data_IF_376911864417
#
_entry.id   IF_376911864417
#
_cell.length_a   1.000
_cell.length_b   1.000
_cell.length_c   1.000
_cell.angle_alpha   90.00
_cell.angle_beta   90.00
_cell.angle_gamma   90.00
#
_symmetry.space_group_name_H-M   'P 1'
#
loop_
_entity.id
_entity.type
_entity.pdbx_description
1 polymer ?
#
# COMPACT_ATOMS: atom_id res chain seq x y z
N UNK A 1 -76.86 15.80 45.08
CA UNK A 1 -76.74 16.25 43.63
C UNK A 1 -74.92 16.13 43.93
N UNK A 2 -74.46 15.02 42.85
CA UNK A 2 -72.76 14.51 43.09
C UNK A 2 -72.59 15.50 42.12
N UNK A 3 -71.03 16.22 42.04
CA UNK A 3 -70.48 16.56 41.63
C UNK A 3 -68.74 15.71 41.11
N UNK A 4 -68.42 14.99 40.00
CA UNK A 4 -66.99 14.28 40.14
C UNK A 4 -66.01 15.29 40.20
N UNK A 5 -65.00 15.40 40.78
CA UNK A 5 -63.61 15.98 40.64
C UNK A 5 -63.46 14.95 39.64
N UNK A 6 -62.37 15.31 38.49
CA UNK A 6 -61.79 14.74 37.26
C UNK A 6 -60.19 14.78 38.06
N UNK A 7 -59.34 13.63 38.42
CA UNK A 7 -58.52 13.64 38.65
C UNK A 7 -58.03 13.56 37.40
N UNK A 8 -57.24 14.32 36.27
CA UNK A 8 -55.98 14.49 35.53
C UNK A 8 -55.08 13.36 35.65
N UNK A 9 -55.40 11.80 35.21
CA UNK A 9 -53.84 11.13 34.91
C UNK A 9 -52.94 11.27 34.01
N UNK A 10 -52.05 12.14 34.28
CA UNK A 10 -50.98 12.22 33.24
C UNK A 10 -50.84 11.26 32.40
N UNK A 11 -51.17 10.32 31.24
CA UNK A 11 -50.71 9.33 30.54
C UNK A 11 -49.71 9.81 29.85
N UNK A 12 -48.61 8.90 30.37
CA UNK A 12 -47.41 9.08 29.71
C UNK A 12 -47.64 7.81 28.35
N UNK A 13 -47.25 8.61 27.24
CA UNK A 13 -47.82 7.68 25.87
C UNK A 13 -46.65 6.69 26.15
N UNK A 14 -47.12 4.89 26.00
CA UNK A 14 -46.24 4.39 25.91
C UNK A 14 -45.60 4.68 24.60
N UNK A 15 -43.85 3.99 24.89
CA UNK A 15 -43.11 4.78 23.30
C UNK A 15 -43.52 3.84 22.30
N UNK A 16 -43.68 4.44 21.06
CA UNK A 16 -43.59 3.33 20.27
C UNK A 16 -42.80 2.37 19.58
N UNK A 17 -43.60 0.92 19.91
CA UNK A 17 -42.59 -0.10 19.89
C UNK A 17 -41.69 -0.16 18.90
N UNK A 18 -41.99 0.51 17.20
CA UNK A 18 -41.27 0.83 16.59
C UNK A 18 -39.71 1.61 16.94
N UNK A 19 -40.15 2.69 17.23
CA UNK A 19 -38.92 3.70 18.12
C UNK A 19 -38.12 3.11 18.90
N UNK A 20 -38.91 2.47 19.71
CA UNK A 20 -38.01 1.51 20.79
C UNK A 20 -36.40 0.50 20.24
N UNK A 21 -37.36 -0.05 19.37
CA UNK A 21 -36.40 -1.17 18.45
C UNK A 21 -35.22 -0.22 17.67
N UNK A 22 -35.53 0.28 17.02
CA UNK A 22 -34.75 1.66 16.50
C UNK A 22 -33.48 1.86 17.84
N UNK A 23 -33.88 2.72 19.02
CA UNK A 23 -33.30 2.86 19.90
C UNK A 23 -31.99 1.48 20.65
N UNK A 24 -32.48 0.83 20.78
CA UNK A 24 -32.49 -0.70 20.78
C UNK A 24 -31.18 -1.31 20.15
N UNK A 25 -31.39 -1.12 18.71
CA UNK A 25 -30.64 -1.16 17.85
C UNK A 25 -29.29 -0.06 17.67
N UNK A 26 -29.34 0.88 17.71
CA UNK A 26 -28.57 1.92 17.94
C UNK A 26 -27.29 1.83 18.71
N UNK A 27 -28.17 1.73 20.59
CA UNK A 27 -27.47 1.22 21.33
C UNK A 27 -26.16 0.14 20.87
N UNK A 28 -26.90 -0.84 20.58
CA UNK A 28 -26.66 -2.28 20.51
C UNK A 28 -25.02 -1.70 19.58
N UNK A 29 -25.68 -1.40 18.24
CA UNK A 29 -24.25 -0.68 17.56
C UNK A 29 -23.22 0.12 18.20
N UNK A 30 -24.11 1.06 18.67
CA UNK A 30 -22.73 2.07 19.70
C UNK A 30 -21.98 1.79 20.50
N UNK A 31 -22.53 0.60 21.81
CA UNK A 31 -21.79 -1.02 22.46
C UNK A 31 -21.12 -1.56 21.53
N UNK A 32 -21.09 -1.98 20.41
CA UNK A 32 -20.52 -2.71 19.70
C UNK A 32 -18.96 -2.18 18.93
N UNK A 33 -19.72 -0.73 18.96
CA UNK A 33 -18.90 -0.11 17.90
C UNK A 33 -17.46 0.56 18.67
N UNK A 34 -17.83 0.50 20.28
CA UNK A 34 -17.05 1.24 21.25
C UNK A 34 -16.19 -0.13 22.15
N UNK A 35 -16.79 -1.24 21.82
CA UNK A 35 -15.77 -2.61 21.97
C UNK A 35 -14.46 -2.50 21.89
N UNK A 36 -13.65 -2.78 23.46
CA UNK A 36 -12.18 -2.33 22.81
C UNK A 36 -11.78 -3.77 21.66
N UNK A 37 -11.17 -3.26 20.95
CA UNK A 37 -10.10 -4.02 19.89
C UNK A 37 -8.81 -5.09 20.42
N UNK A 38 -8.78 -6.72 20.39
CA UNK A 38 -7.74 -6.79 21.31
C UNK A 38 -6.20 -6.41 20.47
N UNK A 39 -5.84 -6.53 21.72
CA UNK A 39 -4.19 -6.28 21.21
C UNK A 39 -3.63 -6.81 20.58
N UNK A 40 -3.40 -6.20 19.23
CA UNK A 40 -2.72 -7.00 17.71
C UNK A 40 -1.06 -7.23 17.94
N UNK A 41 -0.55 -8.14 17.52
CA UNK A 41 1.29 -8.18 17.52
C UNK A 41 1.20 -7.03 16.48
N UNK A 42 2.62 -6.39 17.22
CA UNK A 42 3.16 -5.74 16.18
C UNK A 42 3.76 -5.90 14.73
N UNK A 43 3.93 -5.00 14.06
CA UNK A 43 4.29 -5.16 12.38
C UNK A 43 5.94 -5.20 12.60
N UNK A 44 6.80 -5.98 12.70
CA UNK A 44 8.51 -6.37 12.17
C UNK A 44 8.83 -6.56 10.71
N UNK A 45 9.92 -5.65 10.87
CA UNK A 45 10.75 -5.77 9.95
C UNK A 45 12.27 -5.57 9.94
N UNK A 46 13.16 -6.39 9.15
CA UNK A 46 14.97 -6.23 8.95
C UNK A 46 14.86 -4.72 9.01
N UNK A 47 15.67 -4.06 9.36
CA UNK A 47 16.12 -3.20 8.86
C UNK A 47 17.71 -3.57 8.31
N UNK A 48 17.49 -3.26 6.31
CA UNK A 48 18.93 -4.08 5.87
C UNK A 48 20.49 -3.40 6.25
N UNK A 49 19.93 -2.20 6.11
CA UNK A 49 21.92 -1.61 7.17
C UNK A 49 22.13 -1.76 8.15
N UNK A 50 21.72 -2.46 9.15
CA UNK A 50 22.03 -2.63 10.73
C UNK A 50 21.80 -4.30 10.72
N UNK A 51 20.99 -4.76 10.12
CA UNK A 51 20.74 -6.28 10.39
C UNK A 51 19.58 -6.44 11.43
N UNK A 52 19.27 -5.20 11.70
CA UNK A 52 18.12 -5.11 13.10
C UNK A 52 16.85 -5.45 12.68
N UNK A 53 15.86 -6.40 13.74
CA UNK A 53 14.68 -6.16 13.92
C UNK A 53 13.84 -5.17 14.38
N UNK A 54 13.58 -4.20 13.72
CA UNK A 54 12.90 -3.06 14.37
C UNK A 54 11.23 -2.90 13.98
N UNK A 55 10.29 -2.35 14.60
CA UNK A 55 9.21 -2.49 15.18
C UNK A 55 8.37 -0.86 13.75
N UNK A 56 7.59 -1.82 12.84
CA UNK A 56 7.04 -0.60 11.99
C UNK A 56 5.60 0.43 13.44
N UNK A 57 6.50 1.52 12.53
CA UNK A 57 5.02 2.99 13.53
C UNK A 57 3.97 3.19 12.27
N UNK A 58 2.84 2.05 12.43
CA UNK A 58 2.06 2.52 11.50
C UNK A 58 1.16 3.76 11.06
N UNK A 59 0.62 4.17 9.99
CA UNK A 59 0.08 5.72 10.18
C UNK A 59 -1.27 5.18 10.09
N UNK A 60 -1.95 5.27 11.02
CA UNK A 60 -3.25 5.52 11.42
C UNK A 60 -3.73 3.97 12.29
N UNK A 61 -2.42 3.48 12.87
CA UNK A 61 -2.59 2.04 13.65
C UNK A 61 -3.83 2.01 14.17
N UNK A 62 -4.37 2.51 15.45
CA UNK A 62 -5.30 2.36 15.85
C UNK A 62 -6.80 2.72 15.24
N UNK A 63 -7.17 3.73 14.12
CA UNK A 63 -7.92 3.15 13.69
C UNK A 63 -7.71 2.07 12.48
N UNK A 64 -7.09 1.84 12.19
CA UNK A 64 -7.05 0.38 11.22
C UNK A 64 -7.57 -0.96 11.98
N UNK A 65 -6.70 -0.47 13.28
CA UNK A 65 -7.10 -2.11 13.87
C UNK A 65 -8.53 -1.84 14.26
N UNK A 66 -9.19 -0.54 14.49
CA UNK A 66 -10.79 -1.04 14.96
C UNK A 66 -11.45 -1.10 13.80
N UNK A 67 -10.81 -0.37 12.40
CA UNK A 67 -11.61 -1.05 11.28
C UNK A 67 -11.35 -2.75 10.78
N UNK A 68 -10.32 -3.18 11.32
CA UNK A 68 -10.33 -4.35 10.98
C UNK A 68 -10.75 -5.48 11.94
N UNK A 69 -10.51 -5.28 13.29
CA UNK A 69 -10.66 -6.23 14.35
C UNK A 69 -12.38 -5.81 14.83
N UNK A 70 -12.81 -4.44 15.04
CA UNK A 70 -14.04 -4.23 15.58
C UNK A 70 -15.35 -4.63 14.77
N UNK A 71 -16.68 -5.30 15.12
CA UNK A 71 -17.24 -6.10 14.17
C UNK A 71 -18.21 -5.35 13.55
N UNK A 72 -18.20 -3.16 14.04
CA UNK A 72 -19.01 -2.35 13.35
C UNK A 72 -17.62 -1.91 12.72
N UNK A 73 -16.95 -1.79 12.73
CA UNK A 73 -15.29 -1.53 11.91
C UNK A 73 -15.03 -2.24 10.64
N UNK A 74 -15.28 -3.69 10.47
CA UNK A 74 -14.97 -4.62 9.70
C UNK A 74 -16.50 -4.27 8.51
N UNK A 75 -17.89 -4.30 8.92
CA UNK A 75 -19.05 -3.67 8.38
C UNK A 75 -18.92 -2.77 7.68
N UNK A 76 -18.43 -1.46 8.30
CA UNK A 76 -17.70 -0.34 7.62
C UNK A 76 -16.89 -0.40 6.84
N UNK A 77 -15.82 -1.38 7.14
CA UNK A 77 -14.69 -1.46 5.71
C UNK A 77 -15.33 -2.00 4.50
N UNK A 78 -16.35 -2.79 4.46
CA UNK A 78 -16.89 -3.26 3.63
C UNK A 78 -17.35 -2.59 2.92
N UNK A 79 -17.77 -1.15 3.37
CA UNK A 79 -19.41 0.06 2.78
C UNK A 79 -18.16 1.15 1.81
N UNK A 80 -17.09 1.06 2.76
CA UNK A 80 -16.17 2.07 2.50
C UNK A 80 -14.83 1.34 1.21
N UNK A 81 -14.70 0.52 1.22
CA UNK A 81 -13.68 -0.51 0.26
C UNK A 81 -14.27 -0.08 -1.32
N UNK A 82 -15.85 -1.06 -1.03
CA UNK A 82 -16.49 -0.84 -2.22
C UNK A 82 -17.07 0.70 -2.97
N UNK A 83 -16.74 1.87 -1.79
CA UNK A 83 -17.13 2.89 -2.31
C UNK A 83 -16.02 3.51 -2.94
N UNK A 84 -15.80 3.36 -3.93
CA UNK A 84 -14.46 4.07 -4.54
C UNK A 84 -14.35 5.91 -4.34
N UNK A 85 -15.43 6.21 -3.98
CA UNK A 85 -15.83 7.56 -3.90
C UNK A 85 -15.58 7.51 -2.85
N UNK A 86 -15.42 7.14 -1.76
CA UNK A 86 -15.12 7.65 -0.31
C UNK A 86 -13.39 7.62 -0.23
N UNK A 87 -12.79 6.78 -0.59
CA UNK A 87 -11.13 6.87 -1.24
C UNK A 87 -10.72 7.64 -1.67
N UNK A 88 -10.97 8.49 -2.97
CA UNK A 88 -10.76 9.33 -3.88
C UNK A 88 -11.00 10.31 -3.06
N UNK A 89 -12.36 10.75 -2.74
CA UNK A 89 -12.23 12.47 -2.13
C UNK A 89 -11.36 12.46 -0.47
N UNK A 90 -10.89 11.69 0.13
CA UNK A 90 -9.87 11.42 0.89
C UNK A 90 -8.82 11.64 0.38
N UNK A 91 -8.23 10.91 -0.74
CA UNK A 91 -6.76 11.68 -1.89
C UNK A 91 -7.10 13.29 -2.20
N UNK A 92 -8.06 13.35 -2.73
CA UNK A 92 -8.43 14.61 -3.14
C UNK A 92 -7.94 15.76 -2.03
N UNK A 93 -9.03 15.65 -0.84
CA UNK A 93 -8.64 16.42 0.14
C UNK A 93 -6.88 16.81 0.55
N UNK A 94 -6.33 15.82 0.19
CA UNK A 94 -4.56 16.00 0.41
C UNK A 94 -3.87 16.82 -0.59
N UNK A 95 -4.38 17.11 -1.50
CA UNK A 95 -4.13 18.00 -2.69
C UNK A 95 -4.25 19.93 -1.86
N UNK A 96 -5.71 19.56 -1.11
CA UNK A 96 -5.88 21.15 -0.89
C UNK A 96 -5.00 21.61 0.18
N UNK A 97 -5.17 23.16 0.00
CA UNK A 97 -4.03 24.01 0.77
C UNK A 97 -3.99 23.67 2.07
N UNK A 98 -5.18 23.32 3.08
CA UNK A 98 -5.63 23.10 4.11
C UNK A 98 -4.83 21.94 4.61
N UNK A 99 -4.16 21.32 3.93
CA UNK A 99 -3.63 19.75 4.31
C UNK A 99 -2.58 19.88 4.62
N UNK A 100 -1.57 21.14 4.19
CA UNK A 100 0.06 21.62 4.74
C UNK A 100 -0.18 21.34 6.09
N UNK A 101 -1.52 21.76 6.62
CA UNK A 101 -1.13 21.74 8.56
C UNK A 101 -1.11 20.31 8.84
N UNK A 102 -1.13 19.26 8.02
CA UNK A 102 -0.63 17.80 8.55
C UNK A 102 0.93 17.80 8.48
N UNK A 103 1.53 18.25 7.85
CA UNK A 103 3.02 17.88 7.12
C UNK A 103 3.65 17.97 8.79
N UNK A 104 3.63 19.17 9.37
CA UNK A 104 4.70 19.05 11.15
C UNK A 104 4.68 18.15 11.50
N UNK A 105 3.37 17.51 12.03
CA UNK A 105 2.66 16.58 12.90
C UNK A 105 3.46 14.97 12.29
N UNK A 106 3.04 15.20 11.57
CA UNK A 106 3.56 13.63 10.54
C UNK A 106 5.02 13.97 10.41
N UNK A 107 5.85 14.83 10.33
CA UNK A 107 7.38 14.89 10.00
C UNK A 107 7.95 14.37 11.20
N UNK A 108 7.19 14.94 12.75
CA UNK A 108 7.59 14.39 14.16
C UNK A 108 7.40 13.44 14.10
N UNK A 109 5.95 12.54 14.25
CA UNK A 109 5.88 11.33 14.94
C UNK A 109 6.17 10.17 13.57
N UNK A 110 6.49 10.22 12.81
CA UNK A 110 6.95 9.48 11.78
C UNK A 110 8.39 9.44 11.85
N UNK A 111 9.34 10.56 12.45
CA UNK A 111 10.70 10.71 12.28
C UNK A 111 10.96 10.85 10.88
N UNK A 112 10.58 11.65 9.85
CA UNK A 112 10.38 12.10 8.18
C UNK A 112 11.76 12.95 8.32
N UNK A 113 13.07 12.33 7.75
CA UNK A 113 13.85 13.29 7.28
C UNK A 113 13.63 13.94 6.22
N UNK A 114 13.55 15.27 6.58
CA UNK A 114 13.33 16.33 5.36
C UNK A 114 14.89 16.50 4.94
N UNK A 115 15.41 16.87 5.49
CA UNK A 115 17.35 17.33 5.01
C UNK A 115 17.61 16.82 3.87
N UNK A 116 17.07 15.62 3.31
CA UNK A 116 17.39 14.91 2.03
C UNK A 116 16.18 15.05 0.81
N UNK A 117 15.41 16.02 1.10
CA UNK A 117 14.44 16.21 0.16
C UNK A 117 15.12 17.53 -0.78
N UNK A 118 14.37 17.87 -2.00
CA UNK A 118 14.95 18.99 -2.17
C UNK A 118 14.20 20.08 -2.03
N UNK A 119 14.91 21.48 -1.90
CA UNK A 119 14.11 23.07 -1.98
C UNK A 119 13.34 22.80 -2.55
N UNK A 120 11.84 22.94 -1.95
CA UNK A 120 10.49 22.73 -2.25
C UNK A 120 9.60 23.13 -1.19
N UNK A 121 8.66 24.66 -1.86
CA UNK A 121 7.44 24.75 -1.10
C UNK A 121 6.27 23.62 -0.75
N UNK A 122 6.54 23.53 -0.19
CA UNK A 122 5.10 22.26 0.60
C UNK A 122 3.15 22.99 0.47
N UNK A 123 2.55 22.79 -0.45
CA UNK A 123 1.38 24.07 -0.44
C UNK A 123 0.31 22.63 0.11
N UNK A 124 0.66 21.51 0.24
CA UNK A 124 -0.03 20.18 0.64
C UNK A 124 0.48 19.35 1.03
N UNK A 125 -0.20 18.25 1.79
CA UNK A 125 0.33 17.09 1.98
C UNK A 125 0.91 16.52 0.93
N UNK A 126 -0.07 16.14 -0.14
CA UNK A 126 1.00 16.03 -1.63
C UNK A 126 1.93 16.62 -1.78
N UNK A 127 2.34 17.16 -1.95
CA UNK A 127 3.15 18.12 -2.58
C UNK A 127 4.44 17.52 -1.27
N UNK A 128 4.14 17.32 -0.20
CA UNK A 128 4.99 16.96 0.64
C UNK A 128 5.23 15.43 0.59
N UNK A 129 4.32 14.56 0.40
CA UNK A 129 4.33 13.19 -0.15
C UNK A 129 4.81 13.25 -1.19
N UNK A 130 4.89 13.63 -2.05
CA UNK A 130 5.68 13.56 -3.43
C UNK A 130 6.67 13.86 -3.83
N UNK A 131 7.51 14.65 -2.53
CA UNK A 131 8.62 15.22 -2.77
C UNK A 131 9.44 14.35 -3.44
N UNK A 132 10.31 15.67 -3.98
CA UNK A 132 11.78 14.96 -4.65
C UNK A 132 12.80 14.66 -3.61
N UNK A 133 13.71 13.94 -3.77
CA UNK A 133 14.80 14.04 -3.01
C UNK A 133 16.46 14.40 -4.17
N UNK A 134 17.06 14.73 -3.06
CA UNK A 134 18.53 15.17 -3.65
C UNK A 134 19.01 14.20 -4.11
N UNK A 135 19.28 13.70 -5.17
CA UNK A 135 20.29 12.96 -6.23
C UNK A 135 21.37 12.16 -5.15
N UNK A 136 22.33 12.80 -4.78
CA UNK A 136 22.86 11.99 -3.13
C UNK A 136 22.45 11.12 -2.33
N UNK A 137 21.04 12.00 -1.99
CA UNK A 137 20.38 11.28 -1.17
C UNK A 137 19.88 9.47 -1.61
N UNK A 138 19.94 9.03 -2.86
CA UNK A 138 20.04 7.78 -3.25
C UNK A 138 20.18 7.77 -4.59
N UNK A 139 21.76 7.31 -4.31
CA UNK A 139 22.79 6.91 -5.40
C UNK A 139 22.15 5.84 -6.00
N UNK A 140 22.52 5.60 -7.09
CA UNK A 140 22.24 3.99 -8.26
C UNK A 140 23.04 3.32 -8.25
N UNK A 141 22.78 1.91 -8.08
CA UNK A 141 23.67 1.22 -8.16
C UNK A 141 24.61 0.76 -9.62
N UNK A 142 25.55 1.16 -10.13
CA UNK A 142 26.44 1.33 -10.77
C UNK A 142 26.86 0.04 -11.98
N UNK A 143 26.63 -0.85 -11.29
CA UNK A 143 26.37 -2.13 -12.22
C UNK A 143 25.51 -2.19 -13.05
N UNK A 144 25.65 -2.41 -14.38
CA UNK A 144 24.76 -2.54 -15.57
C UNK A 144 24.32 -4.28 -15.03
N UNK A 145 24.79 -5.17 -14.83
CA UNK A 145 23.99 -6.27 -14.41
C UNK A 145 23.64 -6.69 -13.13
N UNK A 146 23.60 -5.17 -12.14
CA UNK A 146 22.52 -5.14 -11.08
C UNK A 146 21.29 -4.70 -11.08
N UNK A 147 20.16 -5.26 -11.04
CA UNK A 147 18.98 -4.18 -10.73
C UNK A 147 18.99 -3.19 -9.48
N UNK A 148 18.63 -2.26 -9.44
CA UNK A 148 18.12 -1.21 -8.39
C UNK A 148 16.97 -0.88 -8.05
N UNK A 149 16.45 -1.16 -6.75
CA UNK A 149 15.35 -0.90 -6.19
C UNK A 149 14.75 0.12 -6.81
N UNK A 150 13.40 0.35 -7.38
CA UNK A 150 12.48 1.36 -7.77
C UNK A 150 12.17 2.07 -6.89
N UNK A 151 12.00 2.29 -5.68
CA UNK A 151 11.11 2.73 -4.43
C UNK A 151 11.96 2.49 -3.53
N UNK A 152 12.05 3.08 -2.03
CA UNK A 152 12.14 3.09 -0.96
C UNK A 152 10.83 2.18 -0.53
N UNK A 153 11.64 1.58 0.61
CA UNK A 153 10.22 0.61 1.38
C UNK A 153 10.65 -0.97 1.62
N UNK A 154 9.43 -1.99 2.26
CA UNK A 154 9.78 -2.90 2.47
C UNK A 154 9.82 -3.53 2.07
N UNK A 155 10.52 -5.01 1.80
CA UNK A 155 10.50 -5.51 0.70
C UNK A 155 10.24 -7.19 0.91
N UNK A 156 9.74 -7.98 0.49
CA UNK A 156 9.56 -9.56 0.08
C UNK A 156 10.20 -9.74 -1.57
N UNK A 157 10.74 -10.91 -1.28
CA UNK A 157 11.24 -11.17 -2.93
C UNK A 157 11.34 -12.90 -2.63
N UNK A 158 10.75 -13.37 -3.65
CA UNK A 158 10.69 -14.94 -4.14
C UNK A 158 11.24 -14.96 -5.73
N UNK A 159 12.11 -16.61 -5.76
CA UNK A 159 12.72 -17.10 -6.67
C UNK A 159 12.17 -17.38 -7.42
N UNK A 160 10.61 -17.78 -7.09
CA UNK A 160 9.84 -18.61 -7.40
C UNK A 160 8.54 -18.40 -7.01
N UNK A 161 7.69 -17.66 -8.48
CA UNK A 161 6.18 -16.81 -7.64
C UNK A 161 5.23 -17.97 -7.63
N UNK A 162 5.00 -19.49 -7.49
CA UNK A 162 4.38 -20.47 -7.70
C UNK A 162 5.02 -20.72 -6.12
N UNK A 163 5.88 -20.66 -5.52
CA UNK A 163 6.13 -20.78 -4.08
C UNK A 163 6.37 -19.64 -2.96
N UNK A 164 5.27 -18.51 -3.21
CA UNK A 164 4.74 -17.71 -2.69
C UNK A 164 3.75 -18.04 -1.48
N UNK A 165 3.51 -18.92 -1.11
CA UNK A 165 2.83 -19.30 0.34
C UNK A 165 2.80 -18.67 1.41
N UNK A 166 4.09 -17.86 1.36
CA UNK A 166 4.64 -17.14 2.85
C UNK A 166 3.69 -15.94 2.53
N UNK A 167 3.04 -14.95 2.19
CA UNK A 167 1.85 -13.97 1.92
C UNK A 167 0.99 -14.33 3.01
N UNK A 168 0.18 -15.45 3.46
CA UNK A 168 -0.83 -16.15 4.30
C UNK A 168 -0.78 -17.45 3.94
N UNK A 169 -0.57 -18.15 5.29
CA UNK A 169 -0.39 -19.49 5.29
C UNK A 169 -1.91 -20.27 4.32
N UNK A 170 -1.66 -20.82 3.62
CA UNK A 170 -2.70 -21.20 2.93
C UNK A 170 -3.34 -20.16 1.15
N UNK A 171 -2.48 -19.30 0.77
CA UNK A 171 -2.69 -18.42 -0.40
C UNK A 171 -1.97 -18.58 -1.02
N UNK A 172 -1.47 -18.63 -2.33
CA UNK A 172 -0.53 -18.53 -3.48
C UNK A 172 -1.30 -17.54 -4.78
N UNK A 173 0.18 -16.54 -5.00
CA UNK A 173 -0.10 -15.30 -5.81
C UNK A 173 -0.26 -15.98 -7.02
N UNK A 174 -1.74 -15.35 -8.11
CA UNK A 174 -1.91 -15.70 -8.89
C UNK A 174 -1.38 -14.78 -10.55
N UNK A 175 -0.19 -15.06 -10.83
CA UNK A 175 0.40 -14.04 -12.00
C UNK A 175 -1.02 -13.86 -13.25
N UNK A 176 -1.34 -14.70 -13.46
CA UNK A 176 -2.37 -14.46 -14.47
C UNK A 176 -3.72 -13.52 -14.02
N UNK A 177 -4.22 -13.43 -12.96
CA UNK A 177 -5.38 -12.65 -12.23
C UNK A 177 -4.37 -11.32 -12.22
N UNK A 178 -3.40 -11.34 -11.42
CA UNK A 178 -2.85 -9.94 -11.38
C UNK A 178 -2.30 -9.61 -12.80
N UNK A 179 -2.06 -10.00 -13.91
CA UNK A 179 -1.37 -9.46 -14.92
C UNK A 179 -2.68 -9.40 -15.98
N UNK A 180 -3.97 -9.99 -15.44
CA UNK A 180 -5.14 -9.66 -16.43
C UNK A 180 -4.88 -10.22 -17.57
N UNK A 181 -3.81 -11.11 -17.71
CA UNK A 181 -3.30 -11.54 -19.50
C UNK A 181 -2.67 -12.91 -19.25
N UNK A 182 -3.52 -13.78 -19.79
CA UNK A 182 -2.89 -15.11 -19.33
C UNK A 182 -1.66 -15.88 -20.20
N UNK A 183 -1.63 -15.09 -21.82
CA UNK A 183 -0.42 -15.23 -22.32
C UNK A 183 0.84 -14.42 -21.93
N UNK A 184 0.76 -13.38 -21.47
CA UNK A 184 2.22 -12.98 -20.81
C UNK A 184 2.18 -13.40 -19.35
N UNK A 185 1.18 -13.96 -18.73
CA UNK A 185 1.52 -14.10 -17.18
C UNK A 185 2.71 -15.73 -17.61
N UNK A 186 2.24 -16.69 -18.17
CA UNK A 186 2.90 -17.33 -18.80
C UNK A 186 4.55 -17.43 -18.76
N UNK A 187 4.87 -16.30 -18.77
CA UNK A 187 6.42 -16.31 -18.84
C UNK A 187 6.61 -15.74 -17.59
N UNK A 188 6.00 -15.73 -16.80
CA UNK A 188 6.63 -15.54 -15.28
C UNK A 188 5.86 -16.34 -14.13
N UNK A 189 5.03 -17.21 -14.34
CA UNK A 189 4.83 -18.54 -13.54
C UNK A 189 5.78 -18.61 -12.65
N UNK A 190 6.85 -19.47 -13.42
CA UNK A 190 8.05 -19.89 -12.76
C UNK A 190 9.31 -18.63 -12.40
N UNK A 191 8.79 -17.36 -12.62
CA UNK A 191 9.64 -16.44 -12.61
C UNK A 191 9.72 -15.73 -10.99
N UNK A 192 11.07 -14.85 -10.54
CA UNK A 192 11.18 -14.08 -9.73
C UNK A 192 10.20 -13.41 -9.26
N UNK A 193 9.62 -13.15 -8.30
CA UNK A 193 8.94 -11.62 -7.89
C UNK A 193 9.92 -11.11 -6.61
N UNK A 194 9.53 -9.92 -7.02
CA UNK A 194 9.56 -8.64 -5.89
C UNK A 194 8.90 -7.70 -5.58
N UNK A 195 8.61 -7.55 -4.22
CA UNK A 195 7.22 -6.95 -3.94
C UNK A 195 7.52 -5.92 -3.02
N UNK A 196 7.57 -4.53 -3.09
CA UNK A 196 8.16 -3.56 -2.42
C UNK A 196 6.52 -2.30 -1.77
N UNK A 197 6.62 -2.52 -0.77
CA UNK A 197 5.46 -2.19 0.18
C UNK A 197 6.03 -0.36 1.08
N UNK A 198 5.38 0.27 0.25
CA UNK A 198 6.02 1.31 1.04
C UNK A 198 4.97 1.67 1.73
N UNK A 199 5.56 2.10 3.34
CA UNK A 199 4.18 2.71 3.63
C UNK A 199 4.65 4.23 3.97
N UNK A 200 3.83 5.62 4.72
CA UNK A 200 3.63 6.61 4.23
C UNK A 200 5.00 7.45 4.72
N UNK A 201 5.67 7.17 5.66
CA UNK A 201 6.66 8.19 5.54
C UNK A 201 7.53 7.67 5.00
N UNK A 202 7.95 6.76 3.73
CA UNK A 202 8.52 6.15 2.79
C UNK A 202 8.86 7.84 1.47
N UNK A 203 9.31 7.50 0.66
CA UNK A 203 9.46 7.95 -0.63
C UNK A 203 8.27 7.46 -1.59
N UNK A 204 7.74 8.34 -2.07
CA UNK A 204 6.51 7.52 -2.85
C UNK A 204 6.70 8.17 -3.78
N UNK A 205 8.37 8.41 -4.54
CA UNK A 205 8.21 8.29 -6.33
C UNK A 205 8.99 6.60 -6.73
N UNK A 206 8.66 6.22 -7.91
CA UNK A 206 9.08 5.06 -8.60
C UNK A 206 9.85 5.18 -9.61
N UNK A 207 11.11 4.59 -9.88
CA UNK A 207 12.19 4.58 -10.48
C UNK A 207 11.95 3.89 -11.69
N UNK A 208 12.94 3.51 -12.76
CA UNK A 208 12.88 2.01 -13.52
C UNK A 208 14.10 1.45 -13.15
N UNK A 209 14.12 -0.20 -12.55
CA UNK A 209 14.65 -0.94 -11.87
C UNK A 209 16.22 -1.47 -12.76
N UNK A 210 16.00 -1.24 -14.10
CA UNK A 210 17.10 -1.73 -15.40
C UNK A 210 16.57 -0.66 -16.12
N UNK A 211 17.81 -0.60 -16.80
CA UNK A 211 17.75 -0.02 -18.32
C UNK A 211 17.38 -0.53 -19.68
N UNK A 212 16.63 -0.09 -20.52
CA UNK A 212 15.64 -0.74 -21.50
C UNK A 212 15.02 -0.02 -22.47
N UNK A 213 13.89 -0.85 -22.85
CA UNK A 213 13.19 0.01 -23.71
C UNK A 213 11.77 0.06 -23.34
N UNK A 214 10.73 0.59 -23.15
CA UNK A 214 9.25 0.43 -22.39
C UNK A 214 8.25 0.60 -23.61
N UNK A 215 7.19 0.75 -23.66
CA UNK A 215 5.92 0.84 -23.97
C UNK A 215 5.75 2.66 -23.95
N UNK A 216 5.04 3.48 -24.90
CA UNK A 216 4.78 5.29 -23.80
C UNK A 216 3.88 4.67 -22.88
N UNK A 217 3.20 3.95 -22.83
CA UNK A 217 1.50 3.77 -22.12
C UNK A 217 2.03 1.99 -21.07
N UNK A 218 1.39 2.24 -19.78
CA UNK A 218 0.97 0.93 -19.16
C UNK A 218 -0.47 0.56 -19.49
N UNK A 219 0.02 -0.93 -19.24
CA UNK A 219 -1.52 -1.36 -19.50
C UNK A 219 -2.36 -1.09 -17.96
N UNK A 220 -3.50 -0.63 -17.85
CA UNK A 220 -4.44 -0.31 -16.84
C UNK A 220 -5.46 -1.48 -16.42
N UNK A 221 -5.43 -1.88 -15.63
CA UNK A 221 -6.18 -3.07 -14.71
C UNK A 221 -7.01 -2.14 -13.62
N UNK A 222 -8.70 -2.39 -14.09
CA UNK A 222 -9.17 -1.56 -13.08
C UNK A 222 -9.34 -2.26 -12.09
N UNK A 223 -9.57 -2.15 -10.70
CA UNK A 223 -10.12 -2.81 -9.30
C UNK A 223 -10.47 -1.75 -8.31
N UNK A 224 -10.29 -2.02 -7.37
CA UNK A 224 -10.90 -1.63 -6.13
C UNK A 224 -9.32 -0.95 -5.08
N UNK A 225 -9.70 -0.85 -4.05
CA UNK A 225 -8.29 0.32 -3.37
C UNK A 225 -8.71 -0.24 -1.80
N UNK A 226 -8.62 -2.11 -1.88
CA UNK A 226 -8.01 -2.75 -0.67
C UNK A 226 -6.68 -2.24 0.04
N UNK A 227 -6.46 -2.08 1.16
CA UNK A 227 -5.39 -1.48 2.12
C UNK A 227 -4.49 -2.37 1.68
N UNK A 228 -3.46 -2.26 1.65
CA UNK A 228 -2.12 -2.78 1.20
C UNK A 228 -1.60 -3.09 2.65
N UNK A 229 -1.83 -2.79 4.00
CA UNK A 229 -1.44 -2.30 5.22
C UNK A 229 -0.83 -3.35 5.48
N UNK A 230 -0.07 -4.37 6.33
CA UNK A 230 0.17 -5.35 7.03
C UNK A 230 -0.66 -6.29 7.81
N UNK A 231 -1.53 -5.95 8.34
CA UNK A 231 -2.76 -5.81 8.64
C UNK A 231 -3.77 -6.55 8.19
N UNK A 232 -4.34 -5.69 6.65
CA UNK A 232 -4.71 -6.31 5.95
C UNK A 232 -4.29 -7.35 5.32
N UNK A 233 -3.19 -7.42 4.91
CA UNK A 233 -2.18 -8.60 4.23
C UNK A 233 -1.94 -9.90 4.68
N UNK A 234 -2.41 -9.72 5.91
CA UNK A 234 -2.55 -10.87 6.85
C UNK A 234 -3.41 -11.91 6.91
N UNK A 235 -4.17 -10.82 6.59
CA UNK A 235 -6.10 -11.71 6.53
C UNK A 235 -6.18 -11.73 4.51
N UNK A 236 -5.78 -11.68 4.06
CA UNK A 236 -6.05 -11.30 2.20
C UNK A 236 -5.27 -11.05 1.45
N UNK A 237 -4.34 -12.20 0.75
CA UNK A 237 -3.46 -11.38 -0.02
C UNK A 237 -3.83 -11.40 -1.60
N UNK A 238 -4.90 -11.69 -1.65
CA UNK A 238 -5.79 -11.14 -2.94
C UNK A 238 -5.87 -9.85 -3.05
N UNK A 239 -5.86 -8.92 -2.32
CA UNK A 239 -5.46 -7.58 -2.38
C UNK A 239 -4.81 -7.13 -3.20
N UNK A 240 -3.19 -7.68 -3.26
CA UNK A 240 -2.46 -6.98 -4.69
C UNK A 240 -3.34 -7.23 -6.04
N UNK A 241 -4.00 -8.17 -6.18
CA UNK A 241 -4.65 -8.49 -7.96
C UNK A 241 -6.46 -7.86 -7.88
N UNK A 242 -7.13 -7.94 -6.14
CA UNK A 242 -8.21 -6.96 -6.28
C UNK A 242 -7.92 -5.59 -6.76
N UNK A 243 -7.26 -4.84 -6.16
CA UNK A 243 -6.35 -4.07 -6.45
C UNK A 243 -6.14 -3.15 -7.70
N UNK A 244 -6.96 -1.93 -8.04
CA UNK A 244 -6.18 -1.07 -9.03
C UNK A 244 -5.25 -1.03 -9.63
N UNK A 245 -4.39 -1.02 -10.25
CA UNK A 245 -2.90 -1.15 -11.12
C UNK A 245 -2.65 -1.28 -12.58
N UNK A 246 -1.53 -0.56 -12.64
CA UNK A 246 -1.25 -0.54 -14.07
C UNK A 246 0.58 -1.17 -14.15
N UNK A 247 0.86 -1.78 -14.91
CA UNK A 247 1.95 -2.41 -15.37
C UNK A 247 2.84 -1.79 -17.04
N UNK A 248 4.05 -1.84 -16.72
CA UNK A 248 4.55 -1.60 -17.76
C UNK A 248 5.70 -2.70 -18.08
N UNK A 249 5.95 -3.01 -19.30
CA UNK A 249 7.04 -3.79 -19.79
C UNK A 249 8.63 -3.12 -20.57
N UNK A 250 9.56 -3.27 -19.37
CA UNK A 250 10.64 -3.11 -19.53
C UNK A 250 11.74 -4.14 -20.84
N UNK A 251 12.07 -4.05 -21.82
CA UNK A 251 13.02 -4.96 -23.10
C UNK A 251 13.78 -4.39 -22.30
N UNK A 252 14.90 -5.33 -21.72
CA UNK A 252 16.20 -5.23 -20.81
C UNK A 252 17.28 -6.00 -21.59
N UNK A 253 18.45 -5.58 -22.45
CA UNK A 253 18.68 -6.69 -22.83
C UNK A 253 19.95 -7.31 -21.73
N UNK A 254 19.67 -6.96 -20.61
CA UNK A 254 20.61 -7.88 -19.26
C UNK A 254 19.35 -8.46 -18.79
N UNK A 255 17.91 -8.53 -18.49
CA UNK A 255 17.52 -9.27 -17.98
C UNK A 255 16.03 -10.20 -18.80
N UNK A 256 16.04 -9.70 -19.87
CA UNK A 256 14.71 -9.87 -21.19
C UNK A 256 13.81 -8.85 -20.68
N UNK A 257 12.32 -9.37 -21.05
CA UNK A 257 11.18 -8.41 -20.23
C UNK A 257 10.93 -8.64 -18.82
N UNK A 258 11.11 -7.05 -18.49
CA UNK A 258 11.07 -6.69 -16.89
C UNK A 258 9.15 -6.39 -16.67
N UNK A 259 8.04 -7.02 -16.30
CA UNK A 259 7.30 -6.50 -15.85
C UNK A 259 7.42 -5.54 -14.44
N UNK A 260 7.08 -4.12 -14.78
CA UNK A 260 6.80 -2.99 -13.50
C UNK A 260 5.50 -3.20 -13.16
N UNK A 261 4.99 -3.71 -12.10
CA UNK A 261 3.60 -3.11 -11.90
C UNK A 261 3.55 -2.04 -10.51
N UNK A 262 2.70 -1.47 -10.76
CA UNK A 262 2.29 -0.21 -9.80
C UNK A 262 0.46 -0.45 -9.31
N UNK A 263 0.36 -0.58 -7.86
CA UNK A 263 -0.68 -1.19 -7.29
C UNK A 263 -0.71 -0.26 -5.85
N UNK A 264 -2.13 0.75 -6.40
CA UNK A 264 -3.17 1.34 -5.43
C UNK A 264 -3.89 1.18 -4.32
N UNK A 265 -3.21 1.74 -3.24
CA UNK A 265 -4.01 0.87 -2.03
C UNK A 265 -5.41 1.68 -1.87
N UNK A 266 -5.82 1.35 -0.71
CA UNK A 266 -7.13 2.93 0.30
C UNK A 266 -5.71 3.90 0.16
N UNK A 267 -6.96 5.20 0.08
CA UNK A 267 -6.35 6.22 0.04
C UNK A 267 -5.49 7.04 -1.18
N UNK A 268 -5.22 6.07 -2.11
CA UNK A 268 -3.96 6.41 -3.02
C UNK A 268 -5.43 7.20 -3.50
N UNK A 269 -4.96 8.56 -3.97
CA UNK A 269 -5.22 9.71 -5.28
C UNK A 269 -5.03 9.72 -6.44
N UNK A 270 -4.37 9.18 -6.71
CA UNK A 270 -3.83 8.79 -7.64
C UNK A 270 -2.32 7.90 -7.85
N UNK A 271 -1.92 6.58 -9.27
CA UNK A 271 -0.98 6.79 -9.88
C UNK A 271 -0.19 7.81 -11.43
N UNK A 272 0.70 8.75 -10.65
CA UNK A 272 1.00 9.77 -11.66
C UNK A 272 2.34 9.24 -12.35
N UNK A 273 2.15 8.79 -14.20
CA UNK A 273 3.38 8.40 -14.73
C UNK A 273 3.73 9.92 -14.79
N UNK A 274 5.07 10.04 -14.39
CA UNK A 274 5.77 11.24 -15.30
C UNK A 274 7.09 10.99 -16.63
N UNK A 275 7.07 9.76 -16.50
CA UNK A 275 7.98 9.60 -17.77
C UNK A 275 6.85 9.48 -19.35
N UNK A 276 7.36 9.77 -20.44
CA UNK A 276 6.35 9.94 -21.45
C UNK A 276 7.89 9.50 -22.72
N UNK A 277 8.99 8.96 -22.55
CA UNK A 277 9.74 8.13 -24.01
C UNK A 277 9.61 6.85 -23.97
N UNK A 278 10.25 6.42 -24.79
CA UNK A 278 10.42 4.69 -24.86
C UNK A 278 11.48 3.94 -24.76
N UNK A 279 12.46 5.05 -24.07
CA UNK A 279 14.05 4.33 -23.78
C UNK A 279 14.27 4.92 -22.60
N UNK A 280 14.10 4.43 -21.61
CA UNK A 280 14.73 4.49 -20.00
C UNK A 280 15.79 3.82 -19.64
N UNK A 281 16.18 4.77 -18.66
CA UNK A 281 17.79 4.14 -17.87
C UNK A 281 17.31 4.19 -16.39
N UNK A 282 18.25 2.67 -15.79
CA UNK A 282 18.19 2.63 -14.38
C UNK A 282 18.16 3.87 -13.60
N UNK A 283 17.29 3.78 -12.45
CA UNK A 283 17.04 4.80 -11.95
C UNK A 283 16.43 6.01 -12.14
N UNK A 284 15.98 6.34 -13.50
CA UNK A 284 14.79 7.14 -13.83
C UNK A 284 13.95 7.39 -13.37
N UNK A 285 13.17 8.17 -13.31
CA UNK A 285 11.58 8.51 -12.40
C UNK A 285 11.04 7.54 -13.37
N UNK A 286 10.08 7.11 -12.98
CA UNK A 286 8.56 6.83 -13.96
C UNK A 286 7.43 6.97 -13.50
N UNK A 287 7.56 7.56 -12.26
CA UNK A 287 6.17 8.14 -11.54
C UNK A 287 6.23 8.74 -10.05
N UNK A 288 4.93 8.94 -10.07
CA UNK A 288 4.84 8.77 -8.22
C UNK A 288 3.20 8.44 -7.69
N UNK A 289 3.05 8.17 -6.56
CA UNK A 289 1.95 8.03 -6.20
C UNK A 289 1.83 8.69 -5.22
N UNK A 290 0.36 9.56 -5.44
CA UNK A 290 -0.23 10.44 -4.38
C UNK A 290 -0.55 9.79 -2.67
N UNK A 291 -0.66 10.76 -1.55
CA UNK A 291 -0.69 10.03 -0.89
C UNK A 291 -2.14 8.51 -0.47
N UNK A 292 -1.15 8.09 0.19
CA UNK A 292 -2.10 6.43 0.16
C UNK A 292 -1.28 5.08 0.51
N UNK A 293 -1.18 3.93 0.69
CA UNK A 293 -0.56 2.74 0.94
C UNK A 293 -0.35 2.66 -0.61
N UNK A 294 0.63 2.77 -0.81
CA UNK A 294 1.41 1.61 -2.44
C UNK A 294 2.37 1.05 -2.23
N UNK A 295 2.15 -0.23 -3.30
CA UNK A 295 3.08 -1.13 -3.60
C UNK A 295 3.84 -0.82 -5.42
N UNK A 296 4.66 -1.59 -5.58
CA UNK A 296 5.12 -1.44 -6.45
C UNK A 296 5.63 -3.30 -6.59
N UNK A 297 5.78 -3.97 -7.63
CA UNK A 297 5.72 -5.44 -8.31
C UNK A 297 6.92 -5.27 -9.22
N UNK A 298 7.67 -6.31 -8.94
CA UNK A 298 8.81 -6.65 -10.04
C UNK A 298 8.44 -8.14 -10.55
N UNK A 299 7.99 -8.49 -11.84
CA UNK A 299 8.51 -9.97 -12.17
C UNK A 299 10.01 -9.88 -13.31
N UNK A 300 10.06 -10.80 -12.99
CA UNK A 300 11.45 -11.58 -13.83
C UNK A 300 10.78 -12.62 -14.85
N UNK A 301 11.66 -13.00 -15.92
CA UNK A 301 10.80 -14.70 -15.97
C UNK A 301 12.39 -15.26 -15.33
N UNK A 302 11.71 -16.34 -15.25
CA UNK A 302 12.31 -18.06 -14.35
C UNK A 302 13.89 -17.79 -15.16
N UNK A 303 15.13 -17.55 -14.00
CA UNK A 303 16.68 -17.56 -13.97
C UNK A 303 17.01 -16.60 -14.83
N UNK A 304 15.99 -15.61 -14.85
CA UNK A 304 17.26 -14.21 -15.09
C UNK A 304 17.61 -13.86 -14.10
N UNK A 305 17.82 -13.62 -13.00
CA UNK A 305 17.83 -12.79 -12.04
C UNK A 305 18.56 -13.70 -10.84
N UNK A 306 19.26 -13.15 -10.28
CA UNK A 306 20.28 -13.70 -8.84
C UNK A 306 19.80 -13.08 -7.68
N UNK A 307 18.57 -12.90 -7.04
CA UNK A 307 18.41 -12.22 -5.93
C UNK A 307 19.08 -11.73 -4.95
N UNK A 308 19.57 -10.89 -4.04
CA UNK A 308 20.70 -10.78 -2.90
C UNK A 308 20.01 -11.80 -2.00
N UNK A 309 21.16 -12.64 -1.10
CA UNK A 309 20.57 -13.43 -0.32
C UNK A 309 19.94 -12.96 0.93
N UNK A 310 20.27 -12.30 1.19
CA UNK A 310 19.45 -11.60 2.69
C UNK A 310 18.32 -11.59 2.53
N UNK A 311 17.72 -10.52 1.36
CA UNK A 311 16.36 -10.31 1.34
C UNK A 311 15.99 -11.98 1.18
N UNK A 312 16.05 -12.78 0.33
CA UNK A 312 15.58 -14.05 0.44
C UNK A 312 15.55 -14.52 1.91
N UNK A 313 16.71 -14.67 2.67
CA UNK A 313 16.40 -15.77 4.05
C UNK A 313 14.84 -14.77 5.02
N UNK A 314 15.23 -13.42 4.72
CA UNK A 314 15.19 -12.50 5.64
C UNK A 314 12.94 -12.57 5.16
N UNK A 315 13.02 -12.63 3.33
CA UNK A 315 11.39 -13.40 3.54
C UNK A 315 11.38 -14.78 4.06
N UNK A 316 12.06 -15.31 3.72
CA UNK A 316 12.08 -16.97 4.19
C UNK A 316 11.48 -16.84 5.93
N UNK A 317 12.08 -16.26 6.37
CA UNK A 317 11.62 -15.78 7.88
C UNK A 317 10.37 -15.40 8.49
N UNK A 318 9.27 -14.85 7.70
CA UNK A 318 8.19 -14.28 8.06
C UNK A 318 8.14 -12.62 8.19
N UNK A 319 9.41 -11.90 7.42
CA UNK A 319 10.28 -10.70 7.86
C UNK A 319 10.03 -9.60 6.32
N UNK A 320 9.59 -8.81 6.24
CA UNK A 320 10.27 -7.99 4.77
C UNK A 320 11.42 -7.43 6.01
N UNK A 321 12.27 -6.79 4.41
CA UNK A 321 13.37 -5.97 5.42
C UNK A 321 13.55 -4.48 3.97
N UNK A 322 13.83 -3.53 4.99
CA UNK A 322 13.89 -2.50 4.38
C UNK A 322 15.07 -2.48 2.96
N UNK A 323 14.71 -1.16 1.99
CA UNK A 323 15.37 -0.95 0.90
C UNK A 323 14.99 0.87 0.39
N UNK A 324 16.00 1.11 0.65
CA UNK A 324 15.78 2.78 -0.76
C UNK A 324 15.91 2.21 -1.77
N UNK A 325 15.54 3.24 -2.62
CA UNK A 325 15.75 3.56 -4.29
C UNK A 325 17.21 3.76 -4.53
N UNK A 326 17.63 3.07 -5.48
CA UNK A 326 18.49 3.12 -6.07
C UNK A 326 19.62 1.39 -5.91
N UNK A 327 19.66 1.34 -4.60
CA UNK A 327 20.20 0.22 -4.11
C UNK A 327 19.87 -1.44 -4.72
N UNK A 328 21.03 -1.94 -4.81
CA UNK A 328 20.81 -3.18 -5.15
C UNK A 328 20.16 -4.40 -4.66
N UNK A 329 18.94 -5.04 -5.62
CA UNK A 329 18.20 -5.73 -4.92
C UNK A 329 18.75 -7.35 -5.31
N UNK A 330 19.13 -7.28 -7.05
CA UNK A 330 19.67 -8.64 -7.13
C UNK A 330 20.52 -8.32 -8.64
N UNK A 331 21.37 -9.28 -8.81
CA UNK A 331 22.03 -9.10 -10.10
C UNK A 331 21.67 -10.05 -11.24
N UNK A 332 22.42 -10.09 -12.80
CA UNK A 332 22.18 -10.88 -13.62
C UNK A 332 22.74 -12.76 -13.40
N UNK A 333 21.59 -13.26 -13.79
CA UNK A 333 21.57 -14.49 -13.83
C UNK A 333 22.82 -15.17 -14.64
#
# INVERSE_FOLDING_TARGET
MRSLQKTNTMKFKTPNKKWTLVWIMVALIFVLAVFPVPAQKPITYIDRESGQVKIEKVYGEKWLDWLYHNPVGEASLWIIAKRKILTSIYGDKMDEHSSAAKIQPFIKEYEVDISIAQTQNFNSFNDFFTRKLKPESRPIIADSLAVASPADGKILAFTNVNNSDFYIKGFRFNVQSFLNNPELAKKYEDGAMIVFRLAPPDYHRYHFPVSGTTSSSNTKIDGDYYSVNPLALRKKAEIFWLNKREYGIIKSAAFGDVVMVEVGATMVGSMIKTYNGTTVKKGEEKGYFKFGGSTVVLLFEKDHINIDSDLLINTSKGLETTIKMGEKIAVKK
#
